data_IF_886520294735
#
_entry.id   IF_886520294735
#
_cell.length_a   1.000
_cell.length_b   1.000
_cell.length_c   1.000
_cell.angle_alpha   90.00
_cell.angle_beta   90.00
_cell.angle_gamma   90.00
#
_symmetry.space_group_name_H-M   'P 1'
#
loop_
_entity.id
_entity.type
_entity.pdbx_description
1 polymer ?
#
# COMPACT_ATOMS: atom_id res chain seq x y z
N UNK A 1 35.44 27.18 -7.72
CA UNK A 1 35.47 27.86 -6.62
C UNK A 1 33.83 27.53 -6.95
N UNK A 2 32.74 26.43 -7.20
CA UNK A 2 31.89 26.35 -7.69
C UNK A 2 31.02 25.28 -7.16
N UNK A 3 31.87 24.92 -5.97
CA UNK A 3 31.38 23.60 -4.79
C UNK A 3 31.30 24.81 -3.46
N UNK A 4 30.66 24.08 -2.47
CA UNK A 4 29.89 24.41 -1.58
C UNK A 4 28.57 25.71 -1.48
N UNK A 5 27.98 25.27 -1.78
CA UNK A 5 26.30 25.75 -0.96
C UNK A 5 25.32 24.95 -1.79
N UNK A 6 25.33 23.38 -1.39
CA UNK A 6 24.16 22.78 -1.13
C UNK A 6 23.60 22.97 0.17
N UNK A 7 22.62 23.48 0.22
CA UNK A 7 21.71 24.60 1.56
C UNK A 7 21.37 23.79 2.05
N UNK A 8 21.90 23.33 3.16
CA UNK A 8 21.32 22.84 4.44
C UNK A 8 20.16 21.73 4.35
N UNK A 9 19.43 22.04 3.87
CA UNK A 9 17.65 21.90 3.54
C UNK A 9 17.91 20.50 2.01
N UNK A 10 18.61 21.38 1.21
CA UNK A 10 18.94 20.05 0.11
C UNK A 10 19.86 18.62 0.97
N UNK A 11 20.69 18.93 1.49
CA UNK A 11 21.32 17.78 2.54
C UNK A 11 20.73 17.37 3.57
N UNK A 12 19.30 17.44 3.85
CA UNK A 12 18.21 17.21 4.57
C UNK A 12 17.47 16.36 3.85
N UNK A 13 17.17 16.95 2.50
CA UNK A 13 16.28 16.05 1.94
C UNK A 13 17.02 15.08 1.42
N UNK A 14 18.41 15.23 0.93
CA UNK A 14 19.10 14.00 0.26
C UNK A 14 19.05 13.03 1.16
N UNK A 15 19.36 13.42 2.75
CA UNK A 15 19.42 12.35 4.10
C UNK A 15 17.76 11.67 3.76
N UNK A 16 17.49 12.37 3.53
CA UNK A 16 15.02 11.40 3.42
C UNK A 16 15.10 11.04 2.26
N UNK A 17 15.90 10.81 1.14
CA UNK A 17 15.68 9.98 0.36
C UNK A 17 16.40 8.97 0.66
N UNK A 18 17.87 8.87 1.01
CA UNK A 18 18.12 7.64 1.02
C UNK A 18 17.87 6.85 2.69
N UNK A 19 16.98 7.37 2.99
CA UNK A 19 16.50 6.30 4.18
C UNK A 19 15.13 6.25 3.16
N UNK A 20 14.31 7.00 2.56
CA UNK A 20 13.31 6.12 1.86
C UNK A 20 13.42 5.32 1.23
N UNK A 21 14.58 5.17 0.21
CA UNK A 21 15.11 4.29 -0.32
C UNK A 21 15.31 2.69 0.10
N UNK A 22 16.11 3.32 1.25
CA UNK A 22 16.37 1.56 2.35
C UNK A 22 15.44 1.03 2.65
N UNK A 23 14.55 2.20 2.92
CA UNK A 23 12.96 1.44 3.60
C UNK A 23 12.09 0.49 2.35
N UNK A 24 12.27 0.87 1.26
CA UNK A 24 11.97 0.86 0.12
C UNK A 24 11.91 -0.39 -0.04
N UNK A 25 12.95 -1.00 -0.51
CA UNK A 25 13.86 -1.94 -0.44
C UNK A 25 13.38 -3.13 0.58
N UNK A 26 12.92 -3.30 1.39
CA UNK A 26 12.36 -3.90 2.40
C UNK A 26 11.01 -4.18 2.50
N UNK A 27 10.23 -3.73 1.74
CA UNK A 27 9.20 -3.18 1.28
C UNK A 27 8.40 -3.34 -0.12
N UNK A 28 9.21 -4.01 -1.03
CA UNK A 28 8.90 -4.32 -2.72
C UNK A 28 8.41 -5.68 -2.38
N UNK A 29 7.03 -5.34 -3.12
CA UNK A 29 6.54 -6.88 -3.98
C UNK A 29 7.96 -8.05 -3.87
N UNK A 30 7.83 -9.28 -4.34
CA UNK A 30 8.68 -10.23 -4.62
C UNK A 30 8.15 -10.28 -6.37
N UNK A 31 9.38 -9.94 -6.96
CA UNK A 31 9.52 -10.23 -8.34
C UNK A 31 8.97 -11.09 -9.17
N UNK A 32 9.47 -12.45 -8.83
CA UNK A 32 9.07 -13.52 -9.11
C UNK A 32 7.35 -13.36 -8.68
N UNK A 33 7.15 -13.52 -7.72
CA UNK A 33 5.50 -13.28 -7.89
C UNK A 33 4.51 -12.41 -8.71
N UNK A 34 5.46 -11.29 -8.58
CA UNK A 34 4.60 -10.47 -9.48
C UNK A 34 4.45 -11.25 -11.03
N UNK A 35 6.02 -11.70 -11.47
CA UNK A 35 5.58 -11.64 -13.14
C UNK A 35 4.57 -13.53 -13.41
N UNK A 36 4.46 -14.22 -12.18
CA UNK A 36 3.71 -15.31 -11.88
C UNK A 36 2.16 -15.05 -12.26
N UNK A 37 2.00 -13.75 -11.42
CA UNK A 37 0.42 -13.11 -11.85
C UNK A 37 0.01 -12.40 -13.10
N UNK A 38 1.13 -12.04 -13.59
CA UNK A 38 1.04 -11.14 -14.73
C UNK A 38 0.93 -12.27 -15.85
N UNK A 39 1.67 -13.27 -15.89
CA UNK A 39 1.88 -14.60 -16.78
C UNK A 39 0.75 -15.46 -16.34
N UNK A 40 -0.37 -15.14 -15.51
CA UNK A 40 -0.89 -16.18 -15.15
C UNK A 40 -2.20 -15.98 -16.44
N UNK A 41 -2.85 -17.06 -16.98
CA UNK A 41 -4.09 -17.21 -17.58
C UNK A 41 -5.43 -17.10 -16.69
N UNK A 42 -6.60 -16.60 -16.99
CA UNK A 42 -7.85 -16.77 -16.08
C UNK A 42 -8.18 -18.01 -16.28
N UNK A 43 -8.13 -18.88 -15.34
CA UNK A 43 -8.98 -20.55 -15.44
C UNK A 43 -9.67 -20.44 -13.96
N UNK A 44 -10.07 -19.18 -13.28
CA UNK A 44 -10.55 -19.40 -12.00
C UNK A 44 -10.20 -19.88 -10.90
N UNK A 45 -8.90 -20.46 -10.99
CA UNK A 45 -8.22 -21.03 -10.04
C UNK A 45 -6.97 -20.44 -9.50
N UNK A 46 -6.36 -19.00 -10.16
CA UNK A 46 -5.34 -18.63 -9.38
C UNK A 46 -5.19 -16.84 -9.61
N UNK A 47 -4.75 -16.20 -9.06
CA UNK A 47 -4.77 -14.85 -9.05
C UNK A 47 -3.94 -14.55 -10.39
N UNK A 48 -4.27 -13.51 -11.07
CA UNK A 48 -3.94 -12.75 -12.51
C UNK A 48 -4.32 -11.20 -12.42
N UNK A 49 -3.10 -10.82 -13.05
CA UNK A 49 -3.06 -9.05 -13.02
C UNK A 49 -4.70 -8.37 -13.12
N UNK A 50 -5.09 -9.14 -14.06
CA UNK A 50 -6.67 -8.78 -13.97
C UNK A 50 -7.69 -8.33 -13.10
N UNK A 51 -7.57 -9.62 -11.94
CA UNK A 51 -8.21 -9.94 -10.46
C UNK A 51 -7.60 -8.65 -9.58
N UNK A 52 -6.34 -8.55 -9.52
CA UNK A 52 -5.47 -7.66 -8.80
C UNK A 52 -6.04 -6.02 -8.97
N UNK A 53 -5.88 -6.12 -9.89
CA UNK A 53 -6.53 -4.55 -10.70
C UNK A 53 -7.70 -4.43 -10.15
N UNK A 54 -8.78 -5.44 -10.40
CA UNK A 54 -10.11 -5.53 -10.01
C UNK A 54 -10.34 -5.49 -8.24
N UNK A 55 -9.93 -5.63 -7.60
CA UNK A 55 -9.69 -5.35 -6.24
C UNK A 55 -8.71 -4.15 -5.69
N UNK A 56 -7.66 -3.96 -6.72
CA UNK A 56 -7.39 -2.22 -6.02
C UNK A 56 -8.37 -1.14 -6.35
N UNK A 57 -8.71 -1.36 -7.83
CA UNK A 57 -10.12 -0.44 -7.62
C UNK A 57 -11.50 -0.21 -6.44
N UNK A 58 -12.14 -1.75 -6.39
CA UNK A 58 -12.77 -1.74 -4.90
C UNK A 58 -11.95 -0.97 -3.88
N UNK A 59 -10.78 -1.26 -3.54
CA UNK A 59 -9.84 -0.82 -2.58
C UNK A 59 -10.03 1.04 -2.47
N UNK A 60 -9.32 1.14 -4.08
CA UNK A 60 -9.51 2.85 -4.17
C UNK A 60 -10.90 3.48 -4.18
N UNK A 61 -12.15 2.73 -4.01
CA UNK A 61 -13.56 3.24 -4.13
C UNK A 61 -13.78 3.25 -2.99
N UNK A 62 -13.15 1.91 -1.58
CA UNK A 62 -13.42 2.08 -0.71
C UNK A 62 -12.51 3.96 0.28
N UNK A 63 -11.29 3.35 -0.16
CA UNK A 63 -10.64 4.84 0.05
C UNK A 63 -11.64 5.95 0.11
N UNK A 64 -11.95 6.32 -1.30
CA UNK A 64 -12.98 7.76 -1.11
C UNK A 64 -14.08 7.62 -0.72
N UNK A 65 -14.75 6.51 -0.59
CA UNK A 65 -16.07 6.39 0.67
C UNK A 65 -16.05 6.99 1.79
N UNK A 66 -14.74 6.36 2.58
CA UNK A 66 -14.33 6.97 3.60
C UNK A 66 -13.86 8.35 4.27
N UNK A 67 -13.34 8.79 3.08
CA UNK A 67 -12.38 10.06 2.47
C UNK A 67 -10.99 9.75 3.32
N UNK A 68 -10.76 8.20 3.10
CA UNK A 68 -9.19 8.37 3.72
C UNK A 68 -8.40 9.06 2.68
N UNK A 69 -7.56 9.11 3.28
CA UNK A 69 -6.07 9.74 2.87
C UNK A 69 -5.13 9.02 1.67
N UNK A 70 -4.73 9.66 0.71
CA UNK A 70 -4.09 8.61 -0.44
C UNK A 70 -2.97 7.88 0.42
N UNK A 71 -2.45 8.32 1.42
CA UNK A 71 -1.76 7.40 1.63
C UNK A 71 -2.26 5.85 2.20
N UNK A 72 -3.25 6.47 2.46
CA UNK A 72 -4.06 4.69 2.88
C UNK A 72 -4.09 4.21 1.95
N UNK A 73 -4.76 4.31 0.72
CA UNK A 73 -4.50 3.85 -0.52
C UNK A 73 -3.20 3.04 -0.82
N UNK A 74 -2.47 3.95 -0.74
CA UNK A 74 -0.91 3.14 -1.69
C UNK A 74 -0.97 2.50 -0.52
N UNK A 75 -0.58 2.67 0.39
CA UNK A 75 -0.43 1.39 1.81
C UNK A 75 -0.96 0.08 1.35
N UNK A 76 -2.36 0.24 1.14
CA UNK A 76 -3.15 -0.96 1.39
C UNK A 76 -2.83 -1.69 -0.05
N UNK A 77 -2.62 -0.86 -1.02
CA UNK A 77 -1.74 -1.57 -2.18
C UNK A 77 -0.48 -2.27 -2.13
N UNK A 78 0.21 -1.48 -1.54
CA UNK A 78 1.88 -2.05 -1.07
C UNK A 78 1.55 -3.84 -0.01
N UNK A 79 0.81 -3.36 0.28
CA UNK A 79 0.25 -4.65 1.60
C UNK A 79 -0.14 -5.62 0.77
N UNK A 80 -1.32 -5.44 -0.32
CA UNK A 80 -1.67 -6.65 -0.97
C UNK A 80 -0.74 -6.86 -1.91
N UNK A 81 0.12 -5.96 -2.64
CA UNK A 81 1.11 -7.05 -3.79
C UNK A 81 2.04 -7.92 -3.05
N UNK A 82 2.31 -7.25 -2.05
CA UNK A 82 3.45 -7.89 -0.97
C UNK A 82 3.33 -9.41 -0.72
N UNK A 83 1.60 -9.64 -0.25
CA UNK A 83 0.97 -10.38 0.23
C UNK A 83 0.94 -11.84 -1.12
N UNK A 84 0.19 -10.99 -1.74
CA UNK A 84 0.18 -11.91 -3.42
C UNK A 84 1.45 -12.25 -3.90
N UNK A 85 2.53 -11.30 -4.16
CA UNK A 85 3.71 -11.84 -4.72
C UNK A 85 4.42 -12.82 -3.57
N UNK A 86 3.76 -13.55 -2.49
CA UNK A 86 4.05 -14.28 -1.53
C UNK A 86 3.37 -15.54 -1.54
N UNK A 87 2.58 -15.17 -2.02
CA UNK A 87 1.20 -16.59 -1.19
C UNK A 87 0.37 -16.57 -2.48
N UNK A 88 0.40 -18.09 -2.93
CA UNK A 88 -0.89 -18.42 -3.57
C UNK A 88 -2.33 -18.53 -2.98
N UNK A 89 -2.92 -17.09 -3.05
CA UNK A 89 -4.31 -17.01 -3.28
C UNK A 89 -4.77 -17.77 -4.13
N UNK A 90 -6.18 -18.13 -3.96
CA UNK A 90 -7.55 -18.40 -4.86
C UNK A 90 -8.05 -16.92 -4.86
N UNK A 91 -8.88 -16.84 -6.08
CA UNK A 91 -9.20 -15.62 -6.21
C UNK A 91 -10.65 -15.35 -5.29
N UNK A 92 -10.73 -16.80 -5.12
CA UNK A 92 -12.73 -16.41 -4.00
C UNK A 92 -12.08 -16.31 -2.28
N UNK A 93 -10.75 -15.36 -2.20
CA UNK A 93 -10.22 -15.72 -0.96
C UNK A 93 -9.71 -13.76 -1.49
N UNK A 94 -9.72 -13.04 -2.57
CA UNK A 94 -9.24 -11.77 -2.82
C UNK A 94 -9.39 -10.89 -1.83
N UNK A 95 -11.24 -10.98 -2.14
CA UNK A 95 -12.23 -9.79 -1.08
C UNK A 95 -11.52 -9.86 0.28
N UNK A 96 -11.34 -10.95 0.79
CA UNK A 96 -10.64 -11.23 2.16
C UNK A 96 -9.74 -10.41 2.55
N UNK A 97 -8.02 -10.81 1.90
CA UNK A 97 -7.11 -10.64 1.12
C UNK A 97 -7.05 -8.67 1.58
N UNK A 98 -7.72 -8.57 0.45
CA UNK A 98 -7.90 -6.60 -0.15
C UNK A 98 -8.39 -6.14 1.08
N UNK A 99 -9.79 -6.70 1.57
CA UNK A 99 -10.37 -5.83 2.43
C UNK A 99 -8.85 -5.89 3.66
N UNK A 100 -8.77 -6.99 4.27
CA UNK A 100 -7.33 -7.12 5.30
C UNK A 100 -6.31 -6.23 5.09
N UNK A 101 -5.79 -6.45 4.12
CA UNK A 101 -4.70 -5.65 4.06
C UNK A 101 -4.93 -3.94 4.18
N UNK A 102 -6.56 -3.30 3.24
CA UNK A 102 -7.37 -2.04 3.65
C UNK A 102 -6.79 -1.47 5.00
N UNK A 103 -8.04 -2.72 5.70
CA UNK A 103 -7.86 -2.09 7.48
C UNK A 103 -6.72 -2.24 7.81
N UNK A 104 -5.64 -3.10 7.42
CA UNK A 104 -4.31 -2.61 8.21
C UNK A 104 -3.56 -1.11 8.17
N UNK A 105 -3.88 -1.21 6.49
CA UNK A 105 -3.36 0.45 6.48
C UNK A 105 -4.17 1.23 6.61
N UNK A 106 -5.61 1.77 7.08
CA UNK A 106 -6.04 2.22 7.77
C UNK A 106 -6.14 2.89 9.19
N UNK A 107 -5.55 1.51 9.96
CA UNK A 107 -5.18 1.31 11.52
C UNK A 107 -3.52 1.86 11.29
N UNK A 108 -2.78 2.08 10.35
CA UNK A 108 -1.81 2.36 10.36
C UNK A 108 -1.25 4.01 9.96
N UNK A 109 -2.56 4.63 9.23
CA UNK A 109 -1.92 6.19 8.73
C UNK A 109 -3.74 6.83 9.31
N UNK A 110 -4.76 6.20 9.46
CA UNK A 110 -5.87 7.29 9.85
C UNK A 110 -5.55 7.55 10.93
N UNK A 111 -6.37 8.54 11.99
CA UNK A 111 -6.57 8.69 13.21
C UNK A 111 -7.68 7.79 13.91
N UNK A 112 -7.24 7.34 15.05
CA UNK A 112 -8.27 6.42 15.97
C UNK A 112 -9.55 6.36 15.79
N UNK A 113 -10.16 7.28 16.06
CA UNK A 113 -11.38 7.96 16.06
C UNK A 113 -11.85 7.72 14.46
N UNK A 114 -11.21 7.79 13.67
CA UNK A 114 -11.75 7.30 12.13
C UNK A 114 -11.84 6.27 11.82
N UNK A 115 -11.30 5.24 12.75
CA UNK A 115 -10.68 3.66 11.87
C UNK A 115 -12.00 3.02 12.49
N UNK A 116 -12.68 2.21 11.13
CA UNK A 116 -14.22 1.89 11.11
C UNK A 116 -14.51 0.76 12.06
N UNK A 117 -15.26 -0.14 12.19
CA UNK A 117 -15.20 -0.94 13.04
C UNK A 117 -15.41 -2.23 12.01
N UNK A 118 -14.71 -3.08 11.92
CA UNK A 118 -14.78 -4.19 11.04
C UNK A 118 -16.07 -4.94 10.38
N UNK A 119 -16.81 -4.39 11.46
CA UNK A 119 -18.65 -5.12 10.69
C UNK A 119 -19.21 -4.25 9.51
N UNK A 120 -18.67 -2.72 9.66
CA UNK A 120 -18.90 -1.91 8.67
C UNK A 120 -18.20 -1.99 7.56
N UNK A 121 -16.84 -2.05 7.33
CA UNK A 121 -16.01 -2.45 6.14
C UNK A 121 -16.34 -3.31 5.91
N UNK A 122 -16.81 -4.94 5.83
CA UNK A 122 -17.57 -5.64 5.17
C UNK A 122 -18.93 -5.72 4.93
N UNK A 123 -19.69 -4.74 5.42
CA UNK A 123 -21.16 -4.85 5.29
C UNK A 123 -20.31 -3.54 3.97
N UNK A 124 -20.13 -2.67 4.08
CA UNK A 124 -19.61 -1.45 3.13
C UNK A 124 -19.44 -2.22 1.65
N UNK A 125 -18.52 -2.99 1.91
CA UNK A 125 -17.69 -3.44 0.85
C UNK A 125 -18.66 -4.99 0.08
N UNK A 126 -19.61 -5.15 0.67
CA UNK A 126 -20.41 -5.87 0.25
C UNK A 126 -19.84 -7.85 0.26
N UNK A 127 -18.37 -7.76 0.90
CA UNK A 127 -17.72 -9.03 0.85
C UNK A 127 -18.38 -9.87 1.69
N UNK A 128 -18.06 -11.62 0.94
CA UNK A 128 -19.14 -12.39 1.90
C UNK A 128 -17.83 -13.00 2.67
N UNK A 129 -17.87 -12.31 3.93
CA UNK A 129 -17.05 -13.16 4.98
C UNK A 129 -17.39 -12.64 6.00
N UNK A 130 -17.26 -13.40 7.26
CA UNK A 130 -17.45 -13.01 8.48
C UNK A 130 -15.98 -12.10 9.21
N UNK A 131 -16.14 -11.20 10.03
CA UNK A 131 -15.50 -10.42 10.85
C UNK A 131 -14.18 -11.46 11.57
N UNK A 132 -14.86 -12.78 11.61
CA UNK A 132 -13.49 -13.76 12.20
C UNK A 132 -12.95 -14.09 11.14
N UNK A 133 -13.16 -14.69 9.69
CA UNK A 133 -12.54 -14.42 8.34
C UNK A 133 -11.52 -13.42 8.74
N UNK A 134 -11.72 -12.15 8.53
CA UNK A 134 -10.92 -11.10 8.50
C UNK A 134 -10.01 -11.50 9.39
N UNK A 135 -10.07 -10.98 10.98
CA UNK A 135 -9.25 -11.37 11.92
C UNK A 135 -8.11 -12.61 11.42
N UNK A 136 -8.38 -13.55 11.19
CA UNK A 136 -7.63 -14.73 10.96
C UNK A 136 -6.97 -14.44 9.70
N UNK A 137 -7.21 -13.79 8.76
CA UNK A 137 -6.91 -13.20 7.17
C UNK A 137 -5.42 -12.47 8.24
N UNK A 138 -5.79 -11.15 8.69
CA UNK A 138 -5.11 -10.35 9.46
C UNK A 138 -3.67 -11.05 10.14
N UNK A 139 -4.04 -11.84 10.80
CA UNK A 139 -2.81 -12.48 11.18
C UNK A 139 -2.03 -13.08 10.24
N UNK A 140 -2.81 -13.64 9.29
CA UNK A 140 -1.88 -14.54 8.19
C UNK A 140 -1.13 -13.31 7.33
N UNK A 141 -1.83 -12.12 7.22
CA UNK A 141 -1.25 -11.21 6.04
C UNK A 141 0.38 -10.55 7.50
N UNK A 142 -0.02 -10.39 8.18
CA UNK A 142 1.18 -9.77 9.53
C UNK A 142 2.12 -10.45 9.61
N UNK A 143 2.23 -12.04 9.59
CA UNK A 143 2.81 -13.15 9.82
C UNK A 143 3.76 -13.12 8.55
N UNK A 144 3.05 -13.39 7.37
CA UNK A 144 3.76 -13.10 6.00
C UNK A 144 4.57 -12.07 5.60
N UNK A 145 3.77 -10.94 6.12
CA UNK A 145 4.82 -9.68 6.21
C UNK A 145 5.69 -9.56 7.21
N UNK A 146 5.87 -10.37 8.05
CA UNK A 146 7.07 -10.64 9.20
C UNK A 146 6.99 -9.20 9.58
N UNK A 147 5.26 -8.53 10.29
CA UNK A 147 4.51 -7.28 10.85
C UNK A 147 5.40 -6.03 10.23
N UNK A 148 5.77 -6.14 8.88
CA UNK A 148 5.90 -4.86 8.22
C UNK A 148 5.71 -4.72 7.42
N UNK A 149 4.35 -3.59 8.57
CA UNK A 149 3.02 -3.00 7.94
C UNK A 149 3.59 -1.75 7.09
N UNK A 150 4.11 -0.45 8.07
CA UNK A 150 4.62 0.40 7.04
C UNK A 150 5.69 -0.01 6.63
N UNK A 151 5.26 0.87 5.10
CA UNK A 151 6.01 1.08 4.26
C UNK A 151 6.64 2.14 3.52
N UNK A 152 7.62 2.57 2.89
CA UNK A 152 8.01 3.58 1.92
C UNK A 152 7.10 2.99 0.59
N UNK A 153 6.29 3.96 0.16
CA UNK A 153 5.04 3.84 -1.54
C UNK A 153 5.62 5.12 -2.25
N UNK A 154 5.62 4.51 -3.48
CA UNK A 154 5.82 5.92 -4.84
C UNK A 154 5.27 7.12 -4.13
N UNK A 155 3.69 7.22 -3.31
CA UNK A 155 3.79 8.68 -2.83
C UNK A 155 4.53 9.11 -2.25
N UNK A 156 4.78 8.39 -1.19
CA UNK A 156 6.14 9.18 -0.33
C UNK A 156 7.45 9.99 -1.02
N UNK A 157 8.15 9.23 -2.03
CA UNK A 157 9.23 9.83 -3.14
C UNK A 157 8.55 11.13 -3.79
N UNK A 158 7.32 10.89 -4.37
CA UNK A 158 6.48 11.61 -5.32
C UNK A 158 6.55 13.40 -4.20
N UNK A 159 6.33 13.08 -2.83
CA UNK A 159 5.84 14.18 -1.41
C UNK A 159 7.43 14.83 -1.65
N UNK A 160 8.38 13.87 -1.35
CA UNK A 160 9.58 14.26 -1.45
C UNK A 160 10.07 15.35 -2.50
N UNK A 161 9.98 14.59 -3.66
CA UNK A 161 9.89 15.25 -5.21
C UNK A 161 9.68 16.54 -4.96
N UNK A 162 8.36 16.89 -4.85
CA UNK A 162 7.46 17.92 -5.26
C UNK A 162 8.14 18.95 -3.88
N UNK A 163 8.16 18.49 -2.78
CA UNK A 163 8.76 19.77 -1.28
C UNK A 163 10.37 19.94 -2.21
N UNK A 164 11.39 19.02 -2.90
CA UNK A 164 12.34 19.83 -3.43
C UNK A 164 12.18 20.39 -4.71
N UNK A 165 11.21 19.98 -5.63
CA UNK A 165 10.82 20.71 -6.27
C UNK A 165 10.53 22.49 -6.10
N UNK A 166 9.83 22.54 -5.27
CA UNK A 166 8.92 23.69 -4.84
C UNK A 166 9.57 24.15 -3.90
N UNK A 167 10.56 24.10 -3.60
CA UNK A 167 11.46 24.84 -2.32
C UNK A 167 12.51 25.58 -3.57
N UNK A 168 12.89 24.84 -4.53
CA UNK A 168 13.86 24.58 -5.56
C UNK A 168 13.45 26.08 -6.75
N UNK A 169 12.01 25.79 -6.72
CA UNK A 169 11.49 27.14 -8.03
C UNK A 169 11.95 28.44 -7.68
N UNK A 170 12.23 29.24 -8.54
CA UNK A 170 12.37 30.70 -8.50
C UNK A 170 11.05 31.11 -8.17
N UNK A 171 11.23 32.31 -7.13
CA UNK A 171 9.73 32.92 -7.11
C UNK A 171 9.45 33.66 -8.15
N UNK A 172 8.81 33.32 -9.42
CA UNK A 172 7.87 34.08 -10.00
C UNK A 172 7.49 35.43 -9.40
N UNK A 173 8.11 36.31 -9.42
CA UNK A 173 7.35 37.64 -8.66
C UNK A 173 6.58 38.07 -9.51
#
# INVERSE_FOLDING_TARGET
MIDTLVTSEAQDLLHQLNLLLEQELKCQPKACGLRLIETTHDNGLRMTARLRDFEVKDLLSLTQFFGFNTETFSLSVNLLDRFLAKMKVQPKHLGCVGLTCFYLAVKATEEERNVPLATDLIRISQYKFTVFDMMRMEKIVLEKLSWKVKATTALNLLHLYHSLIYENLPSER
#
